data_IF_999985405168
#
_entry.id   IF_999985405168
#
_cell.length_a   1.000
_cell.length_b   1.000
_cell.length_c   1.000
_cell.angle_alpha   90.00
_cell.angle_beta   90.00
_cell.angle_gamma   90.00
#
_symmetry.space_group_name_H-M   'P 1'
#
loop_
_entity.id
_entity.type
_entity.pdbx_description
1 polymer ?
#
# COMPACT_ATOMS: atom_id res chain seq x y z
N UNK A 1 -1.42 -1.98 18.51
CA UNK A 1 -2.46 -3.23 18.37
C UNK A 1 -3.13 -3.03 19.84
N UNK A 2 -4.40 -3.66 20.21
CA UNK A 2 -5.21 -3.84 21.43
C UNK A 2 -5.08 -5.22 21.81
N UNK A 3 -4.67 -5.84 20.61
CA UNK A 3 -5.08 -7.65 21.01
C UNK A 3 -3.62 -8.22 20.65
N UNK A 4 -3.57 -9.15 21.79
CA UNK A 4 -2.23 -9.91 21.77
C UNK A 4 -2.29 -11.08 20.78
N UNK A 5 -0.87 -11.23 20.24
CA UNK A 5 -0.31 -11.77 18.41
C UNK A 5 -0.67 -13.20 19.05
N UNK A 6 -0.58 -13.99 19.98
CA UNK A 6 -1.08 -15.32 20.28
C UNK A 6 -2.85 -15.40 19.70
N UNK A 7 -3.81 -14.54 19.85
CA UNK A 7 -5.11 -14.75 19.40
C UNK A 7 -5.39 -14.37 18.04
N UNK A 8 -4.20 -13.83 17.50
CA UNK A 8 -4.23 -13.54 16.32
C UNK A 8 -3.58 -15.34 15.30
N UNK A 9 -2.71 -15.45 15.91
CA UNK A 9 -2.24 -16.91 15.16
C UNK A 9 -3.39 -17.94 15.80
N UNK A 10 -3.75 -17.76 16.74
CA UNK A 10 -4.48 -19.31 16.96
C UNK A 10 -5.76 -18.83 16.06
N UNK A 11 -6.70 -17.51 15.61
CA UNK A 11 -7.23 -17.24 14.83
C UNK A 11 -7.36 -17.57 13.64
N UNK A 12 -5.62 -17.26 13.03
CA UNK A 12 -5.39 -17.46 11.93
C UNK A 12 -5.34 -18.99 11.46
N UNK A 13 -4.86 -19.56 12.40
CA UNK A 13 -4.81 -21.12 12.44
C UNK A 13 -6.35 -22.01 12.25
N UNK A 14 -7.49 -21.55 12.86
CA UNK A 14 -8.47 -21.98 12.95
C UNK A 14 -9.56 -21.68 11.60
N UNK A 15 -9.08 -20.30 11.19
CA UNK A 15 -9.49 -20.15 9.68
C UNK A 15 -9.09 -20.63 8.62
N UNK A 16 -7.83 -20.89 8.51
CA UNK A 16 -6.95 -21.91 7.67
C UNK A 16 -7.29 -22.99 7.77
N UNK A 17 -7.92 -23.38 8.87
CA UNK A 17 -8.21 -25.19 8.60
C UNK A 17 -9.72 -25.32 8.13
N UNK A 18 -10.46 -24.37 7.75
CA UNK A 18 -11.89 -24.11 7.34
C UNK A 18 -11.83 -23.75 5.57
N UNK A 19 -10.49 -22.56 5.79
CA UNK A 19 -10.31 -22.42 4.07
C UNK A 19 -8.52 -22.12 4.43
N UNK A 20 -7.88 -23.14 3.73
CA UNK A 20 -6.26 -23.28 3.47
C UNK A 20 -5.69 -22.29 2.76
N UNK A 21 -6.63 -21.43 1.82
CA UNK A 21 -6.08 -20.68 0.85
C UNK A 21 -6.16 -19.32 1.60
N UNK A 22 -6.80 -18.94 2.74
CA UNK A 22 -7.62 -17.86 3.25
C UNK A 22 -6.21 -16.92 3.29
N UNK A 23 -6.70 -15.55 2.98
CA UNK A 23 -5.14 -14.72 2.78
C UNK A 23 -5.83 -13.80 3.90
N UNK A 24 -4.84 -13.12 5.19
CA UNK A 24 -5.04 -12.53 5.96
C UNK A 24 -4.42 -11.03 6.43
N UNK A 25 -4.96 -10.07 6.07
CA UNK A 25 -4.51 -8.50 6.20
C UNK A 25 -4.57 -8.55 7.51
N UNK A 26 -3.63 -7.59 7.99
CA UNK A 26 -3.34 -6.78 8.84
C UNK A 26 -3.45 -4.91 8.95
N UNK A 27 -4.53 -4.36 9.02
CA UNK A 27 -4.60 -3.06 9.71
C UNK A 27 -3.59 -2.50 10.79
N UNK A 28 -2.50 -3.01 10.28
CA UNK A 28 -1.05 -2.66 11.73
C UNK A 28 -0.06 -2.84 10.55
N UNK A 29 1.21 -2.66 11.34
CA UNK A 29 2.55 -2.23 10.47
C UNK A 29 3.68 -3.41 11.12
N UNK A 30 3.35 -3.56 12.83
CA UNK A 30 4.48 -4.32 12.85
C UNK A 30 4.36 -5.73 12.53
N UNK A 31 5.81 -5.87 12.53
CA UNK A 31 6.44 -6.86 12.33
C UNK A 31 6.40 -8.40 12.64
N UNK A 32 6.09 -8.44 13.90
CA UNK A 32 5.15 -9.37 14.33
C UNK A 32 3.86 -10.33 14.08
N UNK A 33 3.03 -9.02 13.68
CA UNK A 33 2.15 -9.84 12.69
C UNK A 33 2.51 -11.02 11.79
N UNK A 34 3.53 -11.34 11.19
CA UNK A 34 4.09 -12.11 10.22
C UNK A 34 4.45 -13.43 11.27
N UNK A 35 4.19 -13.48 12.28
CA UNK A 35 4.88 -14.74 13.30
C UNK A 35 3.27 -15.38 13.03
N UNK A 36 3.01 -16.40 11.64
CA UNK A 36 1.98 -16.91 11.58
C UNK A 36 0.83 -16.73 11.91
N UNK A 37 0.56 -15.53 11.59
CA UNK A 37 -0.98 -14.99 11.71
C UNK A 37 -1.24 -14.44 10.37
N UNK A 38 -0.77 -13.40 9.59
CA UNK A 38 -0.92 -12.60 8.60
C UNK A 38 0.09 -12.96 7.80
N UNK A 39 -0.70 -12.76 6.10
CA UNK A 39 0.09 -12.97 5.07
C UNK A 39 0.52 -11.53 4.45
N UNK A 40 0.09 -9.81 4.97
CA UNK A 40 -0.19 -9.17 4.34
C UNK A 40 -0.15 -7.95 5.86
N UNK A 41 0.18 -6.48 6.04
CA UNK A 41 0.29 -5.73 6.84
C UNK A 41 0.55 -4.29 6.08
N UNK A 42 -0.64 -3.19 6.48
CA UNK A 42 -0.34 -1.59 5.50
C UNK A 42 0.78 -1.32 6.10
N UNK A 43 1.08 -0.63 5.01
CA UNK A 43 2.41 -0.05 4.80
C UNK A 43 1.95 1.70 5.47
N UNK A 44 2.00 2.09 6.28
CA UNK A 44 1.93 3.67 7.61
C UNK A 44 2.96 4.19 7.49
N UNK A 45 3.93 3.43 7.56
CA UNK A 45 4.94 4.57 7.83
C UNK A 45 5.39 4.36 6.31
N UNK A 46 5.81 3.66 5.30
CA UNK A 46 5.63 4.53 3.71
C UNK A 46 4.87 5.58 3.02
N UNK A 47 3.73 5.07 3.91
CA UNK A 47 2.59 6.23 3.62
C UNK A 47 2.51 7.54 4.41
N UNK A 48 2.84 8.08 5.35
CA UNK A 48 3.55 8.87 5.97
C UNK A 48 4.92 9.49 5.42
N UNK A 49 5.80 8.48 4.99
CA UNK A 49 7.25 8.85 4.30
C UNK A 49 6.59 9.73 3.01
N UNK A 50 5.84 9.38 1.94
CA UNK A 50 5.54 9.61 0.62
C UNK A 50 4.59 10.69 0.84
N UNK A 51 3.62 11.06 2.26
CA UNK A 51 3.46 12.66 2.34
C UNK A 51 4.39 13.89 2.48
N UNK A 52 5.86 13.09 3.57
CA UNK A 52 6.46 14.32 4.32
C UNK A 52 7.18 14.39 3.26
N UNK A 53 8.10 13.45 1.89
CA UNK A 53 8.65 13.79 1.25
C UNK A 53 8.08 14.76 0.24
N UNK A 54 6.50 14.84 -0.17
CA UNK A 54 5.66 15.78 -1.18
C UNK A 54 5.68 16.70 -0.85
N UNK A 55 5.65 16.70 0.62
CA UNK A 55 5.62 18.17 1.48
C UNK A 55 6.53 18.59 1.35
N UNK A 56 7.63 18.19 1.50
CA UNK A 56 9.39 18.70 1.84
C UNK A 56 9.90 18.92 3.18
N UNK A 57 8.94 18.05 3.73
CA UNK A 57 9.62 18.11 5.03
C UNK A 57 10.54 17.04 5.73
N UNK A 58 11.13 15.68 4.52
CA UNK A 58 11.95 15.27 4.57
C UNK A 58 12.53 14.80 3.01
N UNK A 59 13.84 14.36 2.82
CA UNK A 59 14.52 14.44 1.65
C UNK A 59 13.79 12.76 1.31
N UNK A 60 13.55 12.35 0.21
CA UNK A 60 13.55 11.43 -0.57
C UNK A 60 14.60 10.15 -0.61
N UNK A 61 15.64 10.21 -0.11
CA UNK A 61 16.24 9.43 0.66
C UNK A 61 15.97 8.47 1.68
N UNK A 62 14.96 9.15 2.85
CA UNK A 62 14.16 8.14 3.60
C UNK A 62 13.25 7.21 3.05
N UNK A 63 13.07 7.17 2.07
CA UNK A 63 12.17 6.23 1.20
C UNK A 63 13.17 5.05 1.43
N UNK A 64 14.52 5.35 0.31
CA UNK A 64 15.71 4.42 0.64
C UNK A 64 15.60 3.67 1.58
N UNK A 65 16.32 4.58 2.98
CA UNK A 65 16.45 3.82 3.97
C UNK A 65 15.19 2.70 5.00
N UNK A 66 13.79 3.40 4.25
CA UNK A 66 12.98 2.66 4.81
C UNK A 66 12.84 1.65 4.15
N UNK A 67 12.95 0.88 2.98
CA UNK A 67 12.66 0.10 1.98
C UNK A 67 14.41 -0.96 2.70
N UNK A 68 15.01 -0.15 2.85
CA UNK A 68 16.71 -1.11 3.34
C UNK A 68 16.14 -1.82 4.63
N UNK A 69 15.60 -0.64 5.49
CA UNK A 69 14.86 -1.41 6.97
C UNK A 69 13.87 -2.47 6.90
N UNK A 70 13.11 -2.43 6.26
CA UNK A 70 11.79 -3.03 6.31
C UNK A 70 11.94 -4.15 5.59
N UNK A 71 12.97 -4.35 4.48
CA UNK A 71 13.25 -5.96 4.20
C UNK A 71 14.19 -6.37 4.88
N UNK A 72 15.12 -5.88 6.13
CA UNK A 72 15.68 -7.11 7.14
C UNK A 72 14.38 -7.69 8.18
N UNK A 73 13.49 -6.65 8.06
CA UNK A 73 12.77 -7.32 9.16
C UNK A 73 11.52 -8.41 8.97
N UNK A 74 10.85 -8.14 7.52
CA UNK A 74 9.49 -8.22 6.84
C UNK A 74 10.33 -9.76 6.19
N UNK A 75 9.56 -10.80 6.28
CA UNK A 75 9.87 -12.22 5.56
C UNK A 75 9.56 -12.10 4.23
N UNK A 76 10.31 -12.52 3.37
CA UNK A 76 10.43 -12.48 2.15
C UNK A 76 8.82 -12.83 1.13
N UNK A 77 8.33 -13.82 1.94
CA UNK A 77 7.11 -14.12 1.18
C UNK A 77 6.04 -12.76 1.96
N UNK A 78 6.29 -11.98 2.96
CA UNK A 78 5.17 -11.12 3.55
C UNK A 78 4.91 -9.69 2.36
N UNK A 79 3.73 -9.55 2.23
CA UNK A 79 3.07 -8.31 1.41
C UNK A 79 3.45 -6.74 2.62
N UNK A 80 3.14 -6.01 2.08
CA UNK A 80 3.06 -4.40 2.35
C UNK A 80 1.99 -3.76 1.57
N UNK A 81 0.44 -3.62 2.24
CA UNK A 81 -0.03 -3.06 1.27
C UNK A 81 0.16 -1.65 1.67
N UNK A 82 0.86 -0.94 0.07
CA UNK A 82 0.79 0.15 -0.05
C UNK A 82 0.25 0.76 -0.52
N UNK A 83 -0.45 2.65 -0.37
CA UNK A 83 -1.33 3.38 -0.93
C UNK A 83 -0.84 4.96 -0.59
N UNK A 84 -1.68 5.37 -1.39
CA UNK A 84 -1.24 6.79 -1.54
C UNK A 84 -2.66 6.93 -0.63
N UNK A 85 -3.66 6.75 -0.81
CA UNK A 85 -5.16 7.04 0.13
C UNK A 85 -5.48 5.92 0.64
N UNK A 86 -6.52 5.78 1.68
CA UNK A 86 -7.69 5.01 2.12
C UNK A 86 -8.78 5.13 2.75
N UNK A 87 -9.73 4.44 2.95
CA UNK A 87 -10.76 4.73 3.97
C UNK A 87 -10.53 5.84 4.86
N UNK A 88 -9.65 5.93 5.80
CA UNK A 88 -9.25 6.40 6.67
C UNK A 88 -8.59 8.20 6.11
N UNK A 89 -7.94 7.59 5.65
CA UNK A 89 -6.99 8.75 5.14
C UNK A 89 -7.31 9.73 4.54
N UNK A 90 -8.26 9.53 3.30
CA UNK A 90 -9.13 10.18 2.42
C UNK A 90 -10.23 11.10 3.28
N UNK A 91 -10.81 10.54 4.44
CA UNK A 91 -11.66 11.64 5.15
C UNK A 91 -11.02 12.31 6.50
N UNK A 92 -9.89 11.76 6.86
CA UNK A 92 -9.42 12.44 7.67
C UNK A 92 -8.49 13.71 7.69
N UNK A 93 -7.51 12.98 6.42
CA UNK A 93 -6.56 13.85 6.00
C UNK A 93 -6.77 14.71 4.44
N UNK A 94 -7.55 14.35 4.26
CA UNK A 94 -7.90 15.11 2.88
C UNK A 94 -7.93 13.66 1.54
N UNK A 95 -8.04 14.47 0.06
CA UNK A 95 -7.59 13.32 -0.40
C UNK A 95 -6.12 13.71 -0.90
N UNK A 96 -5.60 12.65 -2.01
CA UNK A 96 -4.24 12.46 -2.18
C UNK A 96 -3.83 13.53 -3.19
N UNK A 97 -4.68 14.24 -3.67
CA UNK A 97 -4.23 15.41 -4.66
C UNK A 97 -3.69 16.53 -3.69
N UNK A 98 -4.93 16.84 -2.65
CA UNK A 98 -4.69 17.86 -1.71
C UNK A 98 -3.13 17.70 -1.18
N UNK A 99 -2.88 16.52 -0.57
CA UNK A 99 -1.57 15.88 0.70
C UNK A 99 -0.49 15.62 0.00
N UNK A 100 -0.57 14.86 -1.54
CA UNK A 100 0.75 14.67 -2.34
C UNK A 100 0.86 15.79 -3.58
N UNK A 101 -0.03 16.73 -3.97
CA UNK A 101 0.23 17.76 -4.96
C UNK A 101 0.95 16.75 -6.14
N UNK A 102 1.82 17.85 -6.66
CA UNK A 102 2.15 17.80 -8.03
C UNK A 102 2.97 15.81 -7.64
N UNK A 103 3.09 15.56 -6.78
CA UNK A 103 3.74 14.22 -6.54
C UNK A 103 2.90 13.32 -6.27
N UNK A 104 1.44 13.35 -6.63
CA UNK A 104 0.44 12.43 -6.77
C UNK A 104 0.83 10.87 -7.70
N UNK A 105 1.39 11.13 -9.11
CA UNK A 105 1.70 10.44 -9.94
C UNK A 105 2.96 9.61 -9.42
N UNK A 106 3.80 10.06 -8.77
CA UNK A 106 5.10 9.39 -8.59
C UNK A 106 5.08 8.37 -7.70
N UNK A 107 3.87 8.97 -6.44
CA UNK A 107 3.79 8.37 -4.94
C UNK A 107 2.89 6.85 -5.61
N UNK A 108 2.04 7.36 -6.05
CA UNK A 108 1.13 6.32 -6.56
C UNK A 108 1.87 4.82 -7.83
N UNK A 109 3.06 5.45 -8.28
CA UNK A 109 3.79 4.94 -9.29
C UNK A 109 4.76 3.89 -7.92
N UNK A 110 5.10 4.74 -7.29
CA UNK A 110 5.87 3.87 -5.91
C UNK A 110 5.44 2.93 -5.27
N UNK A 111 4.11 2.73 -5.21
CA UNK A 111 2.91 1.72 -4.75
C UNK A 111 2.97 0.86 -5.47
N UNK A 112 2.81 0.84 -6.67
CA UNK A 112 2.82 -0.40 -7.26
C UNK A 112 4.31 -0.83 -7.99
N UNK A 113 5.32 -0.22 -7.78
CA UNK A 113 6.70 -0.85 -8.16
C UNK A 113 7.76 -1.16 -7.15
N UNK A 114 7.26 -0.68 -5.65
CA UNK A 114 8.20 -1.51 -4.84
C UNK A 114 8.16 -2.43 -4.77
N UNK A 115 9.64 -3.30 -4.13
CA UNK A 115 9.00 -4.60 -4.04
C UNK A 115 8.02 -4.98 -2.46
N UNK A 116 7.33 -6.40 -2.19
CA UNK A 116 6.62 -6.87 -1.79
C UNK A 116 5.28 -6.04 -1.65
N UNK A 117 5.00 -5.18 -2.70
CA UNK A 117 4.20 -4.29 -2.44
C UNK A 117 2.76 -5.05 -3.08
N UNK A 118 1.22 -5.03 -2.29
CA UNK A 118 -0.06 -5.13 -2.77
C UNK A 118 -0.60 -3.62 -2.95
N UNK A 119 -0.97 -3.66 -3.97
CA UNK A 119 -0.87 -1.43 -4.21
C UNK A 119 -2.50 -1.65 -3.78
N UNK A 120 -2.65 -0.72 -3.16
CA UNK A 120 -4.35 0.10 -3.01
C UNK A 120 -4.58 0.86 -4.03
N UNK A 121 -5.98 0.72 -4.83
CA UNK A 121 -6.62 2.04 -5.52
C UNK A 121 -7.86 2.03 -4.44
N UNK A 122 -7.80 3.36 -4.00
CA UNK A 122 -8.99 3.83 -3.24
C UNK A 122 -10.29 4.69 -4.01
N UNK A 123 -10.95 4.42 -3.47
CA UNK A 123 -12.45 4.84 -4.42
C UNK A 123 -11.97 6.18 -5.22
N UNK A 124 -11.99 6.37 -6.65
CA UNK A 124 -12.31 7.61 -7.38
C UNK A 124 -10.80 8.01 -7.38
N UNK A 125 -9.37 6.91 -7.31
CA UNK A 125 -8.56 7.64 -7.51
C UNK A 125 -8.51 7.38 -9.33
N UNK A 126 -8.55 6.23 -9.62
CA UNK A 126 -8.11 5.83 -11.38
C UNK A 126 -9.32 6.67 -12.10
N UNK A 127 -9.64 7.69 -11.51
CA UNK A 127 -10.56 8.75 -12.36
C UNK A 127 -9.52 10.46 -12.20
N UNK A 128 -8.84 10.17 -10.90
CA UNK A 128 -8.48 11.79 -10.50
C UNK A 128 -9.53 12.26 -9.55
N UNK A 129 -10.35 11.43 -8.94
CA UNK A 129 -11.68 12.24 -8.43
C UNK A 129 -10.83 12.82 -7.40
N UNK A 130 -10.40 14.13 -7.19
CA UNK A 130 -10.53 15.00 -6.28
C UNK A 130 -11.11 15.45 -5.17
N UNK A 131 -11.65 14.61 -4.06
CA UNK A 131 -12.62 14.42 -3.16
C UNK A 131 -12.25 13.85 -1.90
N UNK A 132 -12.22 14.72 -0.31
CA UNK A 132 -12.80 13.98 0.54
C UNK A 132 -13.62 13.45 1.16
N UNK A 133 -13.80 12.01 1.01
CA UNK A 133 -15.24 11.31 1.28
C UNK A 133 -15.65 11.44 2.77
N UNK A 134 -17.18 11.97 3.23
CA UNK A 134 -17.61 11.58 4.43
C UNK A 134 -17.53 10.51 5.14
N UNK A 135 -16.57 10.15 5.75
CA UNK A 135 -16.63 8.73 6.95
C UNK A 135 -17.63 8.00 7.65
N UNK A 136 -18.62 9.33 7.84
CA UNK A 136 -19.95 8.35 8.72
C UNK A 136 -21.27 8.79 7.65
N UNK A 137 -21.23 9.14 6.84
CA UNK A 137 -21.98 9.68 5.99
C UNK A 137 -22.13 9.06 4.37
N UNK A 138 -23.41 9.20 3.69
CA UNK A 138 -23.40 8.53 2.48
C UNK A 138 -22.57 9.23 1.95
N UNK A 139 -21.95 9.50 1.16
CA UNK A 139 -20.85 10.17 0.21
C UNK A 139 -20.71 9.78 -0.86
N UNK A 140 -21.35 9.33 -1.65
CA UNK A 140 -21.24 8.37 -3.06
C UNK A 140 -20.55 9.11 -4.32
N UNK A 141 -19.24 8.37 -4.80
CA UNK A 141 -19.25 8.68 -5.75
C UNK A 141 -20.05 9.00 -6.99
N UNK A 142 -19.75 9.89 -7.94
CA UNK A 142 -20.57 10.54 -8.79
C UNK A 142 -20.18 9.32 -10.20
N UNK A 143 -20.92 9.60 -11.39
CA UNK A 143 -20.82 8.84 -12.58
C UNK A 143 -19.34 9.38 -13.38
N UNK A 144 -18.19 8.52 -12.86
CA UNK A 144 -16.69 9.09 -13.69
C UNK A 144 -16.91 8.85 -15.23
N UNK A 145 -16.24 9.29 -15.90
CA UNK A 145 -15.72 8.70 -17.22
C UNK A 145 -14.06 8.26 -16.93
N UNK A 146 -14.01 7.44 -17.68
CA UNK A 146 -12.51 7.04 -18.13
C UNK A 146 -11.12 8.57 -18.53
N UNK A 147 -10.40 8.22 -18.25
CA UNK A 147 -9.46 9.52 -18.82
C UNK A 147 -8.25 9.31 -18.47
N UNK A 148 -7.26 10.56 -18.57
CA UNK A 148 -5.93 10.44 -18.47
C UNK A 148 -5.14 9.63 -16.96
N UNK A 149 -6.10 9.77 -16.44
CA UNK A 149 -5.75 9.49 -14.75
C UNK A 149 -6.44 7.76 -14.69
N UNK A 150 -7.20 7.37 -15.78
CA UNK A 150 -8.06 5.94 -15.60
C UNK A 150 -6.42 5.47 -16.73
N UNK A 151 -6.31 6.09 -17.76
CA UNK A 151 -4.88 4.94 -18.56
C UNK A 151 -3.70 5.57 -18.02
N UNK A 152 -3.11 5.84 -16.46
CA UNK A 152 -2.29 5.66 -15.85
C UNK A 152 -2.19 4.40 -14.95
N UNK A 153 -3.48 4.56 -14.43
CA UNK A 153 -3.64 3.11 -13.44
C UNK A 153 -3.55 2.10 -14.22
N UNK A 154 -4.29 1.76 -15.81
CA UNK A 154 -4.51 0.84 -16.56
C UNK A 154 -2.46 0.24 -16.89
N UNK A 155 -2.29 1.09 -16.89
CA UNK A 155 -0.47 0.71 -17.59
C UNK A 155 0.53 0.76 -15.98
N UNK A 156 0.40 0.98 -15.42
CA UNK A 156 0.79 0.43 -13.90
C UNK A 156 0.12 -0.88 -13.72
N UNK A 157 -0.98 -1.25 -13.51
CA UNK A 157 -1.77 -2.35 -13.56
C UNK A 157 -1.04 -3.50 -14.60
N UNK A 158 -1.24 -3.18 -15.87
CA UNK A 158 -0.87 -4.22 -16.77
C UNK A 158 0.94 -4.26 -16.28
N UNK A 159 1.85 -3.28 -16.38
CA UNK A 159 3.25 -3.58 -16.29
C UNK A 159 3.46 -4.51 -14.89
N UNK A 160 2.63 -4.21 -14.07
CA UNK A 160 2.55 -5.19 -12.58
C UNK A 160 2.49 -6.73 -12.67
N UNK A 161 1.40 -6.83 -13.53
CA UNK A 161 0.83 -8.35 -14.29
C UNK A 161 2.17 -8.99 -15.52
N UNK A 162 2.81 -8.10 -15.71
CA UNK A 162 3.21 -8.26 -17.35
C UNK A 162 4.54 -8.68 -17.03
N UNK A 163 5.31 -7.85 -15.62
CA UNK A 163 6.35 -8.03 -15.54
C UNK A 163 7.49 -8.66 -14.04
N UNK A 164 7.61 -10.37 -14.15
CA UNK A 164 7.76 -11.09 -13.66
C UNK A 164 8.77 -10.34 -12.16
N UNK A 165 9.69 -9.37 -12.76
CA UNK A 165 9.97 -8.81 -11.43
C UNK A 165 9.56 -8.10 -10.04
N UNK A 166 8.25 -7.87 -10.69
CA UNK A 166 7.37 -7.09 -10.33
C UNK A 166 6.18 -8.14 -9.57
N UNK A 167 6.21 -9.35 -9.56
CA UNK A 167 5.70 -10.43 -8.78
C UNK A 167 5.59 -9.99 -7.06
N UNK A 168 4.63 -10.33 -6.56
CA UNK A 168 4.17 -9.86 -5.09
C UNK A 168 5.55 -10.97 -4.36
N UNK A 169 5.99 -11.23 -2.95
CA UNK A 169 6.04 -12.12 -2.50
C UNK A 169 8.04 -12.75 -3.01
N UNK A 170 7.97 -13.95 -2.70
CA UNK A 170 8.85 -14.35 -3.06
C UNK A 170 9.14 -14.53 -4.63
N UNK A 171 8.07 -14.41 -5.37
CA UNK A 171 8.31 -14.79 -6.67
C UNK A 171 8.93 -13.07 -7.28
N UNK A 172 9.02 -12.52 -6.47
CA UNK A 172 9.37 -10.56 -7.35
C UNK A 172 11.13 -10.96 -7.08
N UNK A 173 11.50 -9.80 -8.11
CA UNK A 173 12.91 -9.72 -8.35
C UNK A 173 13.62 -9.18 -7.01
N UNK A 174 15.06 -9.14 -7.46
CA UNK A 174 15.72 -8.23 -6.11
C UNK A 174 15.43 -6.87 -6.67
N UNK A 175 15.28 -6.16 -5.83
CA UNK A 175 15.40 -4.11 -5.42
C UNK A 175 16.96 -4.17 -5.86
N UNK A 176 17.31 -3.34 -6.41
CA UNK A 176 18.99 -3.05 -6.12
C UNK A 176 19.23 -1.00 -6.52
N UNK A 177 19.25 -0.65 -5.89
CA UNK A 177 19.66 0.93 -6.15
C UNK A 177 20.84 0.96 -7.30
N UNK A 178 20.52 1.83 -8.15
CA UNK A 178 21.63 2.25 -8.96
C UNK A 178 21.66 3.57 -8.88
N UNK A 179 23.39 3.72 -8.15
CA UNK A 179 23.53 5.07 -7.86
C UNK A 179 24.14 5.77 -9.01
N UNK A 180 23.55 7.34 -9.11
CA UNK A 180 23.43 8.00 -10.26
C UNK A 180 24.92 8.73 -9.86
#
# INVERSE_FOLDING_TARGET
>A
MLVPIEFWQEAARWLRAVKPDLFLLAEAEEDYLFDRAFDASYAWRLYHLMNDVAQQKCRVDRIREYLYADRKHVPAWALRLMFTSNHDENSWSGSEFVRLGPAVRVMTALTFLLPQSLPLVYTGQEFGYDHSFAFFDRDPLPACEPNETTEFYRRLIALRHDAPALASGERGGSFVEIRN
#
